data_IF_456000438407
#
_entry.id   IF_456000438407
#
_cell.length_a   1.000
_cell.length_b   1.000
_cell.length_c   1.000
_cell.angle_alpha   90.00
_cell.angle_beta   90.00
_cell.angle_gamma   90.00
#
_symmetry.space_group_name_H-M   'P 1'
#
loop_
_entity.id
_entity.type
_entity.pdbx_description
1 polymer ?
#
# COMPACT_ATOMS: atom_id res chain seq x y z
N UNK A 1 21.08 -7.17 -27.04
CA UNK A 1 19.39 -6.92 -26.39
C UNK A 1 18.28 -7.30 -27.54
N UNK A 2 17.74 -7.73 -26.19
CA UNK A 2 16.10 -7.95 -26.79
C UNK A 2 15.22 -6.70 -25.92
N UNK A 3 14.86 -6.13 -26.53
CA UNK A 3 14.08 -5.01 -25.86
C UNK A 3 12.97 -5.59 -25.54
N UNK A 4 13.16 -5.06 -23.65
CA UNK A 4 12.02 -5.61 -22.60
C UNK A 4 10.89 -4.60 -22.98
N UNK A 5 9.64 -5.44 -23.15
CA UNK A 5 8.57 -5.06 -23.24
C UNK A 5 7.72 -5.04 -22.17
N UNK A 6 6.77 -3.89 -21.42
CA UNK A 6 5.90 -4.21 -20.06
C UNK A 6 4.66 -3.78 -20.34
N UNK A 7 4.13 -4.41 -19.58
CA UNK A 7 2.58 -3.62 -19.54
C UNK A 7 2.51 -3.49 -17.60
N UNK A 8 1.76 -1.91 -17.48
CA UNK A 8 1.83 -1.78 -16.14
C UNK A 8 0.34 -1.08 -15.60
N UNK A 9 -0.46 -1.56 -14.42
CA UNK A 9 -1.42 -1.40 -14.26
C UNK A 9 -1.42 -1.26 -12.60
N UNK A 10 -1.95 -0.19 -12.40
CA UNK A 10 -1.71 1.04 -11.11
C UNK A 10 -3.73 0.45 -10.38
N UNK A 11 -3.12 0.17 -8.84
CA UNK A 11 -4.48 0.11 -7.96
C UNK A 11 -4.16 1.02 -6.61
N UNK A 12 -5.03 1.57 -6.69
CA UNK A 12 -5.13 2.70 -6.11
C UNK A 12 -6.25 2.75 -4.93
N UNK A 13 -6.13 2.80 -3.66
CA UNK A 13 -7.03 2.64 -2.30
C UNK A 13 -6.97 3.67 -1.33
N UNK A 14 -7.48 5.15 -1.60
CA UNK A 14 -7.64 6.00 -0.79
C UNK A 14 -8.84 5.88 0.43
N UNK A 15 -8.42 6.25 1.70
CA UNK A 15 -9.37 5.71 3.15
C UNK A 15 -9.89 7.46 3.38
N UNK A 16 -11.16 7.84 3.59
CA UNK A 16 -11.52 9.03 4.02
C UNK A 16 -12.35 8.96 4.95
N UNK A 17 -12.25 9.60 6.35
CA UNK A 17 -13.88 9.48 7.45
C UNK A 17 -14.02 11.04 7.01
N UNK A 18 -15.83 10.61 7.04
CA UNK A 18 -16.73 11.50 6.59
C UNK A 18 -17.35 11.53 7.77
N UNK A 19 -17.39 12.69 8.56
CA UNK A 19 -18.14 13.17 10.06
C UNK A 19 -17.21 12.46 10.85
N UNK A 20 -18.11 12.35 12.55
CA UNK A 20 -17.51 12.08 13.85
C UNK A 20 -17.89 9.96 13.94
N UNK A 21 -18.39 9.35 13.01
CA UNK A 21 -18.40 8.06 13.23
C UNK A 21 -17.74 7.59 12.38
N UNK A 22 -16.43 6.75 13.10
CA UNK A 22 -15.85 5.55 12.36
C UNK A 22 -16.40 4.47 11.86
N UNK A 23 -16.11 4.10 11.10
CA UNK A 23 -16.60 2.52 10.32
C UNK A 23 -15.32 1.77 10.26
N UNK A 24 -16.06 0.86 9.84
CA UNK A 24 -15.07 -0.86 9.26
C UNK A 24 -14.72 -0.81 7.67
N UNK A 25 -14.91 -0.20 7.07
CA UNK A 25 -14.66 0.27 5.73
C UNK A 25 -13.51 0.40 5.31
N UNK A 26 -12.16 1.14 6.12
CA UNK A 26 -11.09 0.64 5.73
C UNK A 26 -10.36 -0.52 5.29
N UNK A 27 -10.99 -1.56 5.70
CA UNK A 27 -10.45 -2.62 5.61
C UNK A 27 -11.17 -3.58 4.73
N UNK A 28 -12.36 -3.25 3.66
CA UNK A 28 -12.89 -3.24 2.67
C UNK A 28 -11.63 -3.89 1.33
N UNK A 29 -12.00 -5.18 0.80
CA UNK A 29 -11.36 -5.91 0.06
C UNK A 29 -12.09 -5.66 -1.13
N UNK A 30 -11.33 -4.88 -1.90
CA UNK A 30 -11.54 -4.44 -3.33
C UNK A 30 -11.61 -5.16 -4.39
N UNK A 31 -10.60 -6.67 -4.61
CA UNK A 31 -10.16 -7.81 -5.30
C UNK A 31 -9.36 -7.17 -6.52
N UNK A 32 -8.62 -6.39 -5.93
CA UNK A 32 -7.44 -5.78 -7.03
C UNK A 32 -6.66 -6.69 -7.06
N UNK A 33 -5.95 -6.52 -7.95
CA UNK A 33 -4.48 -7.70 -8.41
C UNK A 33 -3.51 -7.61 -7.38
N UNK A 34 -3.35 -6.19 -6.77
CA UNK A 34 -2.57 -5.82 -5.56
C UNK A 34 -3.22 -5.06 -5.12
N UNK A 35 -3.14 -5.11 -3.41
CA UNK A 35 -3.79 -4.37 -2.66
C UNK A 35 -2.89 -4.47 -1.53
N UNK A 36 -3.17 -3.60 -0.87
CA UNK A 36 -3.30 -3.16 0.51
C UNK A 36 -4.53 -2.76 1.33
N UNK A 37 -4.31 -3.68 2.44
CA UNK A 37 -5.10 -3.46 3.47
C UNK A 37 -5.38 -3.14 5.03
N UNK A 38 -5.42 -2.17 5.30
CA UNK A 38 -5.02 -1.97 6.98
C UNK A 38 -6.04 -2.54 7.61
N UNK A 39 -5.46 -3.12 9.01
CA UNK A 39 -5.83 -3.79 10.20
C UNK A 39 -6.76 -3.10 11.31
N UNK A 40 -6.32 -2.01 11.13
CA UNK A 40 -6.82 -0.93 12.08
C UNK A 40 -7.59 0.29 11.22
N UNK A 41 -8.18 0.67 12.26
CA UNK A 41 -8.96 2.10 11.16
C UNK A 41 -7.89 3.04 11.33
N UNK A 42 -7.53 3.97 10.30
CA UNK A 42 -6.00 4.67 10.48
C UNK A 42 -7.16 5.61 11.33
N UNK A 43 -7.60 6.73 11.19
CA UNK A 43 -8.43 7.54 11.68
C UNK A 43 -8.78 7.43 13.69
N UNK A 44 -8.68 6.20 13.84
CA UNK A 44 -8.41 5.73 15.60
C UNK A 44 -6.75 5.49 16.00
N UNK A 45 -5.95 6.12 14.95
CA UNK A 45 -4.53 6.15 15.52
C UNK A 45 -4.12 7.15 15.37
N UNK A 46 -2.94 7.64 16.24
CA UNK A 46 -2.20 8.95 16.48
C UNK A 46 -0.72 8.54 15.89
N UNK A 47 -0.26 9.71 16.05
CA UNK A 47 1.42 9.78 15.80
C UNK A 47 1.79 9.36 16.90
N UNK A 48 2.92 8.20 16.54
CA UNK A 48 3.52 7.27 17.73
C UNK A 48 3.09 5.89 17.50
N UNK A 49 1.79 5.70 17.07
CA UNK A 49 1.16 4.22 17.15
C UNK A 49 1.73 3.62 15.55
N UNK A 50 1.88 2.27 15.37
CA UNK A 50 1.98 1.70 14.54
C UNK A 50 0.34 1.27 13.58
N UNK A 51 0.71 0.92 12.34
CA UNK A 51 -0.51 1.06 11.21
C UNK A 51 -0.29 -1.05 10.92
N UNK A 52 -0.83 -1.92 11.36
CA UNK A 52 -0.61 -3.20 10.14
C UNK A 52 -1.31 -2.69 8.97
N UNK A 53 -0.37 -3.22 7.98
CA UNK A 53 -0.96 -3.70 6.61
C UNK A 53 -0.81 -4.99 6.39
N UNK A 54 -2.07 -5.43 5.37
CA UNK A 54 -1.75 -6.73 4.39
C UNK A 54 -1.56 -6.47 3.02
N UNK A 55 -0.46 -6.99 2.85
CA UNK A 55 -0.20 -6.62 1.31
C UNK A 55 -1.06 -8.07 1.15
N UNK A 56 -1.91 -7.98 -0.58
CA UNK A 56 -1.91 -8.86 -1.37
C UNK A 56 -1.87 -8.92 -2.62
N UNK A 57 -1.44 -10.33 -3.18
CA UNK A 57 -1.43 -10.37 -4.52
C UNK A 57 -2.40 -11.08 -4.90
N UNK A 58 -3.33 -11.25 -6.14
CA UNK A 58 -4.46 -11.70 -6.46
C UNK A 58 -5.19 -12.40 -5.41
N UNK A 59 -5.67 -11.79 -4.18
CA UNK A 59 -6.69 -12.18 -3.10
C UNK A 59 -5.50 -12.79 -1.92
N UNK A 60 -4.38 -13.34 -2.15
CA UNK A 60 -3.57 -13.97 -1.17
C UNK A 60 -2.35 -13.29 -0.71
N UNK A 61 -1.96 -13.64 0.24
CA UNK A 61 -0.79 -12.72 1.47
C UNK A 61 0.37 -12.60 0.55
N UNK A 62 0.84 -11.36 0.42
CA UNK A 62 2.25 -10.83 -0.67
C UNK A 62 3.53 -11.39 0.82
N UNK A 63 4.36 -12.40 0.74
CA UNK A 63 5.15 -12.25 1.66
C UNK A 63 6.54 -11.39 0.90
N UNK A 64 7.46 -10.99 1.71
CA UNK A 64 8.82 -10.75 1.08
C UNK A 64 8.47 -9.51 0.19
N UNK A 65 7.92 -8.63 -0.09
CA UNK A 65 7.71 -7.49 -1.11
C UNK A 65 8.07 -6.38 0.02
N UNK A 66 9.13 -5.45 -0.60
CA UNK A 66 9.36 -3.99 -0.38
C UNK A 66 8.08 -2.89 -0.38
N UNK A 67 7.85 -1.96 0.84
CA UNK A 67 6.82 -1.51 0.09
C UNK A 67 7.62 -0.06 1.27
N UNK A 68 7.22 0.75 0.12
CA UNK A 68 7.67 2.28 0.53
C UNK A 68 6.50 3.02 1.45
N UNK A 69 6.75 3.69 2.31
CA UNK A 69 6.12 4.51 2.84
C UNK A 69 6.33 5.76 3.51
N UNK A 70 5.65 6.94 3.47
CA UNK A 70 6.03 8.24 4.01
C UNK A 70 4.95 9.00 4.20
N UNK A 71 4.82 10.14 4.72
CA UNK A 71 3.55 11.12 4.64
C UNK A 71 3.98 12.39 4.18
N UNK A 72 2.33 13.45 3.99
CA UNK A 72 2.65 14.78 3.75
C UNK A 72 2.22 16.02 4.78
N UNK A 73 3.17 16.47 5.02
CA UNK A 73 2.71 17.61 6.03
C UNK A 73 3.17 19.01 5.96
N UNK A 74 1.90 19.96 5.50
CA UNK A 74 2.53 21.33 5.49
C UNK A 74 3.01 21.73 4.08
N UNK A 75 2.85 20.57 3.12
CA UNK A 75 3.36 20.44 1.67
C UNK A 75 4.42 19.73 1.39
N UNK A 76 5.21 19.26 2.51
CA UNK A 76 6.10 18.48 2.39
C UNK A 76 6.49 17.45 2.85
N UNK A 77 6.81 16.29 2.03
CA UNK A 77 7.25 14.58 2.02
C UNK A 77 8.18 14.40 3.10
N UNK A 78 7.36 13.63 3.61
CA UNK A 78 8.33 13.54 4.98
C UNK A 78 8.82 11.86 5.35
N UNK A 79 9.66 11.75 6.10
CA UNK A 79 9.91 10.37 6.84
C UNK A 79 9.81 8.53 5.66
N UNK A 80 9.97 9.18 4.63
CA UNK A 80 10.16 8.18 3.55
C UNK A 80 11.02 7.11 4.35
N UNK A 81 10.68 5.45 4.23
CA UNK A 81 11.09 4.30 4.26
C UNK A 81 10.71 3.38 3.61
N UNK A 82 11.35 2.39 3.79
CA UNK A 82 10.69 1.15 3.46
C UNK A 82 11.09 0.05 3.92
N UNK A 83 10.22 -1.10 3.94
CA UNK A 83 10.17 -2.10 4.79
C UNK A 83 9.68 -3.35 3.92
N UNK A 84 9.87 -4.58 4.45
CA UNK A 84 9.56 -6.34 3.87
C UNK A 84 8.21 -6.27 4.39
N UNK A 85 7.36 -6.84 3.70
CA UNK A 85 6.09 -7.91 4.36
C UNK A 85 6.96 -8.86 4.87
N UNK A 86 6.26 -9.35 5.80
CA UNK A 86 6.39 -10.85 6.57
C UNK A 86 6.10 -12.04 6.01
N UNK A 87 5.84 -13.29 6.46
CA UNK A 87 5.45 -14.76 5.43
C UNK A 87 4.03 -14.17 5.49
N UNK A 88 3.68 -13.80 6.24
CA UNK A 88 2.11 -13.37 6.64
C UNK A 88 1.31 -12.42 5.62
N UNK A 89 2.48 -12.08 4.82
CA UNK A 89 2.08 -10.37 3.81
C UNK A 89 1.74 -9.38 4.43
N UNK A 90 2.20 -9.37 5.80
CA UNK A 90 1.72 -8.21 6.88
C UNK A 90 2.75 -7.45 6.78
N UNK A 91 3.00 -5.77 6.91
CA UNK A 91 4.14 -4.81 7.22
C UNK A 91 3.43 -4.40 8.15
N UNK A 92 4.29 -3.75 9.06
CA UNK A 92 4.17 -3.01 10.55
C UNK A 92 4.58 -1.24 10.07
N UNK A 93 3.79 -0.06 9.92
CA UNK A 93 3.92 0.78 9.67
C UNK A 93 4.22 1.80 11.08
N UNK A 94 5.41 2.48 11.74
CA UNK A 94 5.36 3.52 12.87
C UNK A 94 4.73 4.79 11.95
N UNK A 95 3.93 5.48 12.27
CA UNK A 95 3.34 6.82 12.29
C UNK A 95 4.10 7.28 12.96
N UNK A 96 4.90 8.24 12.44
CA UNK A 96 5.71 8.74 12.96
C UNK A 96 5.61 10.38 12.86
N UNK A 97 3.99 10.89 12.43
CA UNK A 97 3.97 12.26 12.23
C UNK A 97 2.50 12.30 12.00
N UNK A 98 1.08 13.46 11.87
CA UNK A 98 1.06 13.28 11.62
C UNK A 98 0.55 13.90 10.09
N UNK A 99 -0.22 13.92 9.14
CA UNK A 99 -0.31 13.77 7.90
C UNK A 99 -1.33 13.33 6.94
N UNK A 100 -0.88 13.57 5.71
CA UNK A 100 -1.40 12.36 4.50
C UNK A 100 -0.01 11.36 4.26
N UNK A 101 -0.81 9.95 4.79
CA UNK A 101 0.12 8.77 4.64
C UNK A 101 -0.56 8.57 3.26
N UNK A 102 0.97 7.46 2.78
CA UNK A 102 0.96 6.90 1.70
C UNK A 102 1.52 5.43 2.16
N UNK A 103 1.07 4.27 1.43
CA UNK A 103 2.45 3.25 1.40
C UNK A 103 2.14 2.86 -0.13
N UNK A 104 2.77 2.60 -0.79
CA UNK A 104 3.29 2.25 -2.08
C UNK A 104 3.68 1.05 -2.28
N UNK A 105 4.13 -0.04 -3.34
CA UNK A 105 4.94 -0.74 -3.80
C UNK A 105 4.50 -1.45 -5.51
N UNK A 106 5.48 -1.91 -5.97
CA UNK A 106 5.57 -2.43 -7.24
C UNK A 106 5.73 -3.67 -7.30
N UNK A 107 5.20 -4.71 -8.02
CA UNK A 107 5.16 -6.28 -7.67
C UNK A 107 5.51 -6.61 -9.32
N UNK A 108 6.67 -6.44 -9.62
CA UNK A 108 7.21 -7.03 -11.00
C UNK A 108 6.97 -8.85 -11.17
N UNK A 109 6.09 -8.95 -12.40
CA UNK A 109 6.66 -10.45 -12.72
C UNK A 109 6.29 -10.62 -14.29
N UNK A 110 7.65 -11.91 -14.32
CA UNK A 110 7.67 -12.13 -15.60
C UNK A 110 6.20 -12.93 -16.37
N UNK A 111 5.73 -13.01 -17.33
CA UNK A 111 4.48 -13.00 -17.86
C UNK A 111 4.82 -13.76 -19.26
N UNK A 112 3.81 -15.18 -19.55
CA UNK A 112 3.84 -15.60 -21.02
C UNK A 112 3.28 -15.05 -21.66
N UNK A 113 3.82 -14.10 -22.40
CA UNK A 113 2.87 -13.76 -23.60
C UNK A 113 3.51 -13.01 -24.94
N UNK A 114 3.27 -13.52 -26.20
CA UNK A 114 4.21 -13.45 -27.22
C UNK A 114 4.65 -12.27 -27.22
N UNK A 115 4.02 -10.96 -26.70
CA UNK A 115 4.63 -8.91 -27.30
C UNK A 115 4.61 -8.86 -25.91
N UNK A 116 4.85 -9.73 -24.45
CA UNK A 116 5.36 -8.61 -23.47
C UNK A 116 6.28 -9.41 -22.71
N UNK A 117 7.21 -9.21 -22.22
CA UNK A 117 8.06 -10.08 -20.98
C UNK A 117 7.65 -9.81 -19.62
N UNK A 118 7.14 -9.09 -19.36
CA UNK A 118 6.89 -8.16 -17.90
C UNK A 118 5.34 -7.41 -17.81
N UNK A 119 5.04 -7.24 -16.55
CA UNK A 119 3.84 -6.81 -16.20
C UNK A 119 4.21 -6.48 -14.64
N UNK A 120 3.79 -5.16 -14.39
CA UNK A 120 4.24 -4.37 -13.20
C UNK A 120 3.10 -4.10 -12.43
N UNK A 121 2.58 -4.47 -11.45
CA UNK A 121 1.45 -3.97 -10.55
C UNK A 121 1.97 -2.95 -9.71
N UNK A 122 1.11 -2.04 -9.65
CA UNK A 122 1.64 -1.09 -8.50
C UNK A 122 0.33 -1.15 -7.59
N UNK A 123 0.61 -0.88 -6.50
CA UNK A 123 -0.29 -0.44 -5.26
C UNK A 123 -0.14 0.77 -4.53
N UNK A 124 -1.10 1.68 -4.18
CA UNK A 124 -1.37 2.35 -3.82
C UNK A 124 -2.32 2.63 -2.78
N UNK A 125 -1.57 2.68 -1.26
CA UNK A 125 -2.90 3.24 -0.35
C UNK A 125 -2.88 4.42 0.57
N UNK A 126 -3.53 5.25 0.69
CA UNK A 126 -3.43 6.59 1.06
C UNK A 126 -4.78 6.61 1.96
N UNK A 127 -4.20 7.42 2.96
CA UNK A 127 -4.96 7.66 4.36
C UNK A 127 -4.18 8.88 5.32
N UNK A 128 -5.48 9.82 6.43
CA UNK A 128 -4.52 10.41 6.98
C UNK A 128 -4.42 10.35 8.74
N UNK A 129 -3.82 10.42 9.41
CA UNK A 129 -3.56 10.67 10.62
C UNK A 129 -3.71 12.82 10.91
N UNK A 130 -4.19 12.78 12.07
CA UNK A 130 -4.87 13.51 12.60
C UNK A 130 -3.82 14.30 13.83
#
# INVERSE_FOLDING_TARGET
DKDARYRYSKYVKTIFQAGNKATDNYNTILGYAVEMVPQQNPYKLKKGSSLDILCLKDGKPLAGQIVTTGYEAGGKMLGETSARTNKDGMLKVKLTGAGRWYAKFINMVKIDDPKLNYESKWATLTFEIK
#
